data_IF_504600628557
#
_entry.id   IF_504600628557
#
_cell.length_a   1.000
_cell.length_b   1.000
_cell.length_c   1.000
_cell.angle_alpha   90.00
_cell.angle_beta   90.00
_cell.angle_gamma   90.00
#
_symmetry.space_group_name_H-M   'P 1'
#
loop_
_entity.id
_entity.type
_entity.pdbx_description
1 polymer ?
#
# COMPACT_ATOMS: atom_id res chain seq x y z
N UNK A 1 13.05 6.11 -8.21
CA UNK A 1 11.63 4.89 -8.19
C UNK A 1 11.68 4.63 -6.66
N UNK A 2 10.65 5.04 -5.95
CA UNK A 2 10.18 4.58 -4.72
C UNK A 2 9.54 2.86 -4.55
N UNK A 3 10.30 2.31 -3.87
CA UNK A 3 9.74 1.04 -3.97
C UNK A 3 9.26 0.06 -2.10
N UNK A 4 7.51 -0.07 -2.22
CA UNK A 4 7.36 -0.47 -1.01
C UNK A 4 6.57 -1.97 -1.07
N UNK A 5 7.42 -2.64 -0.85
CA UNK A 5 6.95 -4.44 -0.67
C UNK A 5 7.24 -4.85 0.78
N UNK A 6 5.67 -5.74 1.21
CA UNK A 6 5.32 -6.04 1.78
C UNK A 6 6.05 -7.91 2.05
N UNK A 7 6.87 -8.61 2.19
CA UNK A 7 6.95 -9.82 2.16
C UNK A 7 6.46 -10.63 3.26
N UNK A 8 5.79 -11.86 2.95
CA UNK A 8 4.99 -12.29 4.50
C UNK A 8 4.28 -11.82 4.99
N UNK A 9 3.41 -10.61 4.46
CA UNK A 9 2.19 -10.08 5.04
C UNK A 9 1.03 -10.41 4.17
N UNK A 10 -0.22 -10.94 5.15
CA UNK A 10 -1.29 -10.49 4.67
C UNK A 10 -1.59 -9.73 4.14
N UNK A 11 -2.45 -9.71 3.19
CA UNK A 11 -3.18 -8.43 2.52
C UNK A 11 -4.65 -8.46 3.01
N UNK A 12 -4.95 -8.90 4.76
CA UNK A 12 -6.19 -8.48 5.02
C UNK A 12 -6.10 -7.94 6.23
N UNK A 13 -5.14 -7.32 6.54
CA UNK A 13 -4.54 -6.44 7.77
C UNK A 13 -4.14 -5.26 6.95
N UNK A 14 -4.33 -3.96 7.23
CA UNK A 14 -3.64 -2.86 6.59
C UNK A 14 -2.79 -2.38 7.57
N UNK A 15 -2.36 -3.14 8.54
CA UNK A 15 -0.91 -2.89 10.00
C UNK A 15 0.44 -3.71 8.72
N UNK A 16 0.89 -2.78 7.45
CA UNK A 16 1.78 -3.59 6.58
C UNK A 16 3.20 -2.29 7.06
N UNK A 17 3.95 -2.66 6.92
CA UNK A 17 4.98 -1.67 7.62
C UNK A 17 5.81 -1.03 5.97
N UNK A 18 5.54 -1.36 4.78
CA UNK A 18 5.85 -0.74 3.35
C UNK A 18 4.31 0.37 3.38
N UNK A 19 3.22 -0.45 3.69
CA UNK A 19 2.20 0.12 3.45
C UNK A 19 1.92 1.25 3.92
N UNK A 20 2.29 1.54 5.17
CA UNK A 20 1.97 2.54 6.53
C UNK A 20 3.49 3.31 5.72
N UNK A 21 4.88 3.28 5.13
CA UNK A 21 5.68 4.30 4.31
C UNK A 21 5.03 4.59 3.40
N UNK A 22 3.99 3.75 2.31
CA UNK A 22 3.50 4.97 1.37
C UNK A 22 2.55 5.59 1.68
N UNK A 23 1.84 5.76 2.30
CA UNK A 23 0.68 6.57 3.25
C UNK A 23 1.40 7.76 4.03
N UNK A 24 2.46 7.37 4.43
CA UNK A 24 3.25 8.80 4.54
C UNK A 24 3.64 9.41 3.88
N UNK A 25 4.45 9.06 2.78
CA UNK A 25 4.73 9.33 1.92
C UNK A 25 3.96 10.07 0.79
N UNK A 26 3.11 9.43 0.86
CA UNK A 26 1.68 10.22 0.27
C UNK A 26 1.35 10.96 1.01
N UNK A 27 0.91 11.14 1.98
CA UNK A 27 0.71 12.50 2.87
C UNK A 27 1.47 13.76 2.78
N UNK A 28 3.02 13.35 2.72
CA UNK A 28 3.85 14.55 2.25
C UNK A 28 3.62 14.84 1.11
N UNK A 29 2.78 14.03 0.39
CA UNK A 29 2.93 15.22 -1.22
C UNK A 29 4.33 14.79 -1.85
N UNK A 30 5.07 13.37 -2.09
CA UNK A 30 6.12 12.97 -2.36
C UNK A 30 5.58 11.79 -3.74
N UNK A 31 4.35 11.32 -3.64
CA UNK A 31 3.99 10.68 -4.60
C UNK A 31 3.07 11.62 -5.61
N UNK A 32 2.41 11.13 -6.84
CA UNK A 32 2.04 11.56 -8.00
C UNK A 32 1.37 10.46 -8.34
N UNK A 33 2.16 9.80 -8.56
CA UNK A 33 1.25 8.30 -9.00
C UNK A 33 1.48 6.79 -8.18
N UNK A 34 0.37 5.83 -7.67
CA UNK A 34 1.28 4.83 -7.46
C UNK A 34 0.70 3.60 -8.67
N UNK A 35 1.67 2.78 -8.56
CA UNK A 35 1.51 1.44 -9.90
C UNK A 35 1.76 0.27 -8.88
N UNK A 36 0.45 -0.45 -9.17
CA UNK A 36 0.37 -1.87 -8.35
C UNK A 36 0.09 -2.93 -9.41
N UNK A 37 0.12 -4.13 -8.89
CA UNK A 37 0.26 -5.22 -9.95
C UNK A 37 -1.65 -5.52 -9.53
N UNK A 38 -2.34 -5.83 -8.82
CA UNK A 38 -3.41 -5.71 -8.56
C UNK A 38 -3.61 -5.03 -7.22
N UNK A 39 -4.93 -4.64 -6.93
CA UNK A 39 -5.42 -3.92 -6.01
C UNK A 39 -5.80 -4.78 -4.76
N UNK A 40 -5.85 -6.12 -4.72
CA UNK A 40 -5.60 -6.49 -3.54
C UNK A 40 -4.57 -6.55 -2.07
N UNK A 41 -3.30 -6.49 -3.61
CA UNK A 41 -1.49 -5.76 -3.01
C UNK A 41 -2.21 -4.50 -2.22
N UNK A 42 -2.99 -3.64 -2.13
CA UNK A 42 -3.24 -2.35 -1.49
C UNK A 42 -4.41 -3.34 -0.63
N UNK A 43 -5.18 -3.85 -0.47
CA UNK A 43 -6.40 -4.47 0.27
C UNK A 43 -7.06 -5.06 -0.36
N UNK A 44 -7.18 -6.61 0.64
CA UNK A 44 -8.39 -6.99 0.14
C UNK A 44 -10.01 -6.46 0.60
N UNK A 45 -9.85 -5.82 1.33
CA UNK A 45 -11.33 -5.00 2.15
C UNK A 45 -11.62 -3.95 2.14
N UNK A 46 -10.58 -3.31 0.86
CA UNK A 46 -10.83 -1.62 0.57
C UNK A 46 -12.04 -1.32 -0.06
N UNK A 47 -13.05 -1.90 -0.73
CA UNK A 47 -13.85 -1.88 -1.20
C UNK A 47 -15.08 -2.94 -1.29
N UNK A 48 -15.08 -3.17 0.11
CA UNK A 48 -16.19 -3.76 1.04
C UNK A 48 -16.97 -2.84 0.54
N UNK A 49 -18.42 -2.67 0.07
CA UNK A 49 -19.56 -2.13 0.00
C UNK A 49 -20.88 -2.90 0.73
#
# INVERSE_FOLDING_TARGET
MLKYANEGFSGELLERPALNRLREDASKRLISQVICYDPDRLSRRAYQR
#
